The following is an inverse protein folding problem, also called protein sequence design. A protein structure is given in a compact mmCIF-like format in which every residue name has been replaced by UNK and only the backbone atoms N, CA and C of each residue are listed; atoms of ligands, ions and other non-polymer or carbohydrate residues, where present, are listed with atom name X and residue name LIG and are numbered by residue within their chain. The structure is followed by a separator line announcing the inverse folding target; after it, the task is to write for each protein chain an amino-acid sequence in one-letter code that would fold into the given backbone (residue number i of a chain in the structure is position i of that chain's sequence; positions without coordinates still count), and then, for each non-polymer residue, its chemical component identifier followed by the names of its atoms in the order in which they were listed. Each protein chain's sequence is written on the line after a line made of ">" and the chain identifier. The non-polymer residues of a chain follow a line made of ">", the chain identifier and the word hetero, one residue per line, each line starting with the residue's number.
data_IF_590924193466
#
_entry.id   IF_590924193466
#
_cell.length_a   1.000
_cell.length_b   1.000
_cell.length_c   1.000
_cell.angle_alpha   90.00
_cell.angle_beta   90.00
_cell.angle_gamma   90.00
#
_symmetry.space_group_name_H-M   'P 1'
#
loop_
_entity.id
_entity.type
_entity.pdbx_description
1 polymer ?
#
# COMPACT_ATOMS: atom_id res chain seq x y z
N UNK A 1 16.48 -4.70 -5.16
CA UNK A 1 15.64 -3.53 -4.38
C UNK A 1 14.46 -3.59 -5.90
N UNK A 2 13.43 -2.77 -5.44
CA UNK A 2 12.38 -2.96 -6.09
C UNK A 2 12.55 -2.06 -7.50
N UNK A 3 13.66 -1.07 -8.16
CA UNK A 3 13.70 -0.22 -9.05
C UNK A 3 14.55 -1.53 -9.97
N UNK A 4 15.27 -2.55 -8.99
CA UNK A 4 15.91 -3.78 -10.16
C UNK A 4 15.15 -4.85 -10.54
N UNK A 5 14.20 -4.85 -9.80
CA UNK A 5 12.63 -5.47 -10.02
C UNK A 5 11.88 -5.37 -11.11
N UNK A 6 11.70 -4.16 -11.31
CA UNK A 6 11.18 -3.34 -12.10
C UNK A 6 11.52 -3.22 -13.34
N UNK A 7 12.88 -3.05 -13.62
CA UNK A 7 13.60 -2.99 -14.55
C UNK A 7 13.72 -4.68 -14.98
N UNK A 8 14.17 -5.54 -14.26
CA UNK A 8 14.08 -6.43 -15.08
C UNK A 8 12.33 -7.32 -15.26
N UNK A 9 11.51 -6.59 -14.83
CA UNK A 9 10.23 -6.96 -15.41
C UNK A 9 9.83 -6.24 -16.47
N UNK A 10 10.42 -5.33 -16.91
CA UNK A 10 10.24 -4.60 -17.82
C UNK A 10 10.79 -4.42 -19.38
N UNK A 11 12.06 -5.19 -19.09
CA UNK A 11 13.27 -5.10 -20.10
C UNK A 11 13.61 -6.54 -20.18
N UNK A 12 14.14 -7.54 -19.22
CA UNK A 12 14.75 -8.40 -19.51
C UNK A 12 14.19 -10.44 -19.47
N UNK A 13 12.84 -9.79 -19.02
CA UNK A 13 11.97 -10.93 -18.43
C UNK A 13 12.64 -11.45 -17.21
N UNK A 14 11.73 -11.61 -16.15
CA UNK A 14 11.50 -11.77 -14.53
C UNK A 14 11.21 -10.93 -13.98
N UNK A 15 11.69 -11.06 -12.60
CA UNK A 15 10.83 -9.85 -11.69
C UNK A 15 9.48 -10.14 -11.39
N UNK A 16 8.97 -9.46 -10.17
CA UNK A 16 7.64 -9.58 -10.00
C UNK A 16 6.65 -9.11 -10.66
N UNK A 17 5.64 -9.81 -11.13
CA UNK A 17 4.53 -8.33 -12.02
C UNK A 17 3.92 -7.86 -11.71
N UNK A 18 3.32 -8.15 -10.25
CA UNK A 18 2.60 -8.03 -8.87
C UNK A 18 3.52 -7.05 -7.66
N UNK A 19 3.52 -5.97 -7.58
CA UNK A 19 4.58 -5.35 -6.34
C UNK A 19 2.87 -4.73 -5.78
N UNK A 20 3.15 -4.91 -4.38
CA UNK A 20 2.31 -3.79 -3.48
C UNK A 20 3.27 -3.20 -2.70
N UNK A 21 3.09 -2.24 -2.01
CA UNK A 21 3.75 -1.28 -1.43
C UNK A 21 3.35 -0.97 -0.01
N UNK A 22 3.52 -1.51 0.85
CA UNK A 22 2.94 -1.87 2.11
C UNK A 22 4.20 -0.32 3.23
N UNK A 23 3.51 0.39 3.50
CA UNK A 23 3.88 0.93 4.49
C UNK A 23 2.63 1.59 5.57
N UNK A 24 3.38 2.58 6.56
CA UNK A 24 2.42 3.53 7.22
C UNK A 24 2.63 4.78 6.75
N UNK A 25 1.84 5.55 6.91
CA UNK A 25 1.40 7.43 6.58
C UNK A 25 2.96 7.38 6.40
N UNK A 26 3.08 8.40 5.31
CA UNK A 26 4.47 9.09 5.33
C UNK A 26 5.91 8.06 4.65
N UNK A 27 5.86 6.77 4.75
CA UNK A 27 6.58 5.44 4.35
C UNK A 27 6.87 5.69 3.26
N UNK A 28 6.49 6.80 2.44
CA UNK A 28 7.64 6.60 1.02
C UNK A 28 6.48 5.95 -0.12
N UNK A 29 5.41 5.75 -0.13
CA UNK A 29 4.45 5.26 -1.09
C UNK A 29 4.80 5.57 -2.44
N UNK A 30 4.27 6.72 -2.34
CA UNK A 30 3.76 7.75 -3.57
C UNK A 30 5.39 8.08 -4.08
N UNK A 31 6.48 8.52 -3.37
CA UNK A 31 8.03 8.61 -3.81
C UNK A 31 8.42 7.43 -4.41
N UNK A 32 7.86 6.35 -3.99
CA UNK A 32 8.48 4.84 -5.14
C UNK A 32 8.17 4.87 -6.20
N UNK A 33 6.74 5.13 -6.23
CA UNK A 33 6.00 5.28 -7.73
C UNK A 33 6.37 6.39 -8.58
N UNK A 34 6.75 7.57 -7.81
CA UNK A 34 7.40 8.62 -8.58
C UNK A 34 8.69 8.51 -8.98
N UNK A 35 10.08 7.33 -8.22
CA UNK A 35 10.55 6.78 -9.01
C UNK A 35 10.33 5.88 -10.07
N UNK A 36 9.64 5.16 -9.87
CA UNK A 36 9.22 3.83 -11.35
C UNK A 36 8.40 5.11 -12.79
N UNK A 37 7.65 5.80 -12.15
CA UNK A 37 7.41 6.63 -13.17
C UNK A 37 7.99 7.27 -14.16
N UNK A 38 9.07 8.38 -13.34
CA UNK A 38 10.15 8.98 -14.26
C UNK A 38 11.00 7.77 -14.69
N UNK A 39 11.69 6.69 -14.30
CA UNK A 39 12.25 5.61 -14.98
C UNK A 39 12.19 5.11 -15.90
N UNK A 40 10.59 4.78 -16.45
CA UNK A 40 10.09 4.18 -17.26
C UNK A 40 9.63 5.56 -18.34
N UNK A 41 9.59 7.00 -17.85
CA UNK A 41 9.43 8.17 -19.03
C UNK A 41 9.86 8.17 -20.21
N UNK A 42 11.21 7.60 -20.20
CA UNK A 42 12.12 7.77 -21.38
C UNK A 42 13.40 8.78 -21.58
N UNK A 43 13.06 9.27 -20.23
CA UNK A 43 14.58 10.15 -19.77
C UNK A 43 15.80 9.07 -20.21
N UNK A 44 16.94 9.82 -20.15
CA UNK A 44 18.08 9.18 -21.15
C UNK A 44 18.72 8.85 -19.76
N UNK A 45 19.31 7.49 -19.40
CA UNK A 45 19.53 7.13 -18.50
C UNK A 45 20.65 7.99 -17.36
N UNK A 46 21.52 8.60 -18.26
CA UNK A 46 22.96 9.50 -17.53
C UNK A 46 21.69 10.98 -17.23
N UNK A 47 20.99 11.27 -17.14
CA UNK A 47 19.72 11.91 -16.32
C UNK A 47 19.03 11.79 -15.23
N UNK A 48 19.27 10.47 -14.80
CA UNK A 48 18.89 9.37 -13.76
C UNK A 48 20.09 9.02 -12.81
N UNK A 49 20.10 10.11 -11.89
CA UNK A 49 21.36 9.66 -10.76
C UNK A 49 21.42 7.94 -10.64
N UNK A 50 22.17 7.40 -10.22
CA UNK A 50 22.79 6.38 -9.66
C UNK A 50 22.08 5.13 -10.64
N UNK A 51 21.32 5.09 -11.45
CA UNK A 51 20.42 4.14 -12.50
C UNK A 51 21.39 3.21 -13.06
N UNK A 52 23.34 3.47 -13.38
CA UNK A 52 23.77 2.11 -13.87
C UNK A 52 23.97 1.19 -12.98
N UNK A 53 24.39 1.44 -11.49
CA UNK A 53 24.28 0.07 -10.34
C UNK A 53 22.60 -0.54 -10.37
N UNK A 54 21.90 0.42 -10.35
CA UNK A 54 20.15 -0.35 -10.80
C UNK A 54 20.27 -1.65 -11.83
N UNK A 55 20.67 -0.72 -13.44
CA UNK A 55 20.40 -1.68 -14.82
C UNK A 55 21.46 -2.27 -15.16
N UNK A 56 23.04 -2.25 -13.81
CA UNK A 56 23.74 -3.75 -13.80
C UNK A 56 23.81 -4.24 -12.98
N UNK A 57 22.86 -4.35 -11.55
CA UNK A 57 22.09 -5.24 -11.00
C UNK A 57 21.16 -5.90 -11.08
N UNK A 58 20.17 -5.27 -12.27
CA UNK A 58 19.00 -6.08 -12.96
C UNK A 58 19.94 -6.69 -14.20
N UNK A 59 20.73 -6.90 -14.75
CA UNK A 59 21.38 -7.17 -16.24
C UNK A 59 20.80 -6.96 -17.42
N UNK A 60 20.32 -5.47 -17.04
CA UNK A 60 19.67 -4.89 -18.07
C UNK A 60 20.91 -3.91 -18.80
N UNK A 61 20.76 -3.95 -19.89
CA UNK A 61 21.47 -2.77 -21.18
C UNK A 61 21.22 -1.38 -21.67
N UNK A 62 19.39 -1.47 -21.44
CA UNK A 62 18.75 -0.80 -22.23
C UNK A 62 17.34 -0.29 -20.83
N UNK A 63 17.25 0.55 -20.95
CA UNK A 63 15.63 1.10 -20.36
C UNK A 63 15.05 1.88 -20.86
N UNK A 64 14.05 0.81 -21.98
CA UNK A 64 12.85 1.26 -23.20
C UNK A 64 11.97 1.99 -22.26
N UNK A 65 11.82 3.44 -22.67
CA UNK A 65 10.16 3.33 -22.12
C UNK A 65 8.84 2.54 -22.43
N UNK A 66 8.29 2.74 -21.26
CA UNK A 66 7.14 2.11 -21.09
C UNK A 66 5.66 2.86 -21.27
N UNK A 67 4.43 2.35 -21.57
CA UNK A 67 3.21 2.85 -21.20
C UNK A 67 2.71 2.67 -19.84
N UNK A 68 2.51 4.09 -19.53
CA UNK A 68 1.93 4.26 -17.75
C UNK A 68 1.10 4.87 -17.69
N UNK A 69 0.62 4.32 -16.55
CA UNK A 69 -0.79 4.31 -16.67
C UNK A 69 -0.78 4.53 -14.61
N UNK A 70 -1.67 5.88 -14.41
CA UNK A 70 -1.74 6.16 -12.77
C UNK A 70 -3.13 6.53 -12.68
N UNK A 71 -3.41 5.81 -11.61
CA UNK A 71 -4.75 5.44 -11.06
C UNK A 71 -4.52 5.70 -9.53
N UNK A 72 -5.10 7.08 -9.35
CA UNK A 72 -4.80 7.62 -7.95
C UNK A 72 -6.53 7.84 -7.61
N UNK A 73 -6.80 7.12 -5.89
CA UNK A 73 -8.15 6.89 -6.02
C UNK A 73 -8.63 7.85 -5.09
N UNK A 74 -8.61 8.85 -4.81
CA UNK A 74 -8.63 10.08 -3.94
C UNK A 74 -8.52 11.14 -4.96
N UNK A 75 -8.52 11.15 -6.58
CA UNK A 75 -8.63 11.87 -7.75
C UNK A 75 -9.66 11.72 -8.37
N UNK A 76 -9.97 10.52 -8.55
CA UNK A 76 -11.19 9.40 -9.29
C UNK A 76 -12.00 9.75 -8.42
N UNK A 77 -13.22 10.30 -9.55
CA UNK A 77 -14.93 10.08 -8.63
C UNK A 77 -15.82 8.96 -8.89
N UNK A 78 -15.81 7.94 -8.51
CA UNK A 78 -16.82 7.07 -8.94
C UNK A 78 -18.36 7.53 -9.32
N UNK A 79 -19.00 8.41 -8.71
CA UNK A 79 -20.15 9.70 -9.15
C UNK A 79 -20.36 9.77 -10.28
N UNK A 80 -18.75 10.56 -10.77
CA UNK A 80 -18.82 11.77 -11.73
C UNK A 80 -17.95 10.84 -12.69
N UNK A 81 -18.36 10.49 -14.24
CA UNK A 81 -17.76 10.44 -15.37
C UNK A 81 -16.77 11.03 -15.87
N UNK A 82 -15.66 10.44 -16.41
CA UNK A 82 -14.78 11.70 -16.67
C UNK A 82 -14.68 11.92 -18.61
N UNK A 83 -14.60 13.14 -18.60
CA UNK A 83 -15.04 13.34 -19.90
C UNK A 83 -13.53 13.70 -20.86
N UNK A 84 -12.73 13.03 -21.72
CA UNK A 84 -11.00 12.85 -21.89
C UNK A 84 -10.93 13.84 -23.15
N UNK A 85 -9.83 14.67 -23.64
CA UNK A 85 -9.69 15.94 -24.73
C UNK A 85 -10.14 14.99 -25.79
N UNK A 86 -10.35 13.49 -26.44
CA UNK A 86 -10.42 13.38 -27.45
C UNK A 86 -12.32 13.19 -27.37
N UNK A 87 -13.13 13.08 -26.14
CA UNK A 87 -14.55 13.10 -26.10
C UNK A 87 -14.75 11.92 -25.76
N UNK A 88 -13.66 11.63 -25.45
CA UNK A 88 -13.99 9.32 -24.54
C UNK A 88 -14.70 9.67 -23.27
N UNK A 89 -15.90 9.48 -23.12
CA UNK A 89 -16.41 9.41 -21.50
C UNK A 89 -16.48 8.38 -20.83
N UNK A 90 -15.00 7.93 -19.71
CA UNK A 90 -15.14 6.91 -18.96
C UNK A 90 -15.34 7.40 -17.75
N UNK A 91 -16.11 6.28 -17.35
CA UNK A 91 -16.85 6.03 -15.83
C UNK A 91 -16.34 5.33 -14.67
N UNK A 92 -15.07 4.25 -15.18
CA UNK A 92 -14.89 3.15 -14.62
C UNK A 92 -13.17 3.34 -14.70
N UNK A 93 -12.83 2.84 -13.28
CA UNK A 93 -11.09 2.29 -13.34
C UNK A 93 -10.34 1.87 -14.25
N UNK A 94 -11.18 0.43 -15.08
CA UNK A 94 -11.20 0.08 -16.21
C UNK A 94 -10.70 0.88 -17.40
N UNK A 95 -12.07 1.68 -17.34
CA UNK A 95 -11.85 2.67 -18.87
C UNK A 95 -11.30 3.36 -18.49
N UNK A 96 -11.04 3.90 -17.58
CA UNK A 96 -9.55 4.70 -17.21
C UNK A 96 -8.11 4.24 -17.34
N UNK A 97 -7.92 3.42 -17.22
CA UNK A 97 -7.13 2.30 -17.38
C UNK A 97 -6.63 1.82 -18.89
N UNK A 98 -7.87 1.71 -19.68
CA UNK A 98 -7.34 1.54 -21.13
C UNK A 98 -7.28 2.76 -21.76
N UNK A 99 -8.19 3.93 -21.42
CA UNK A 99 -7.40 5.00 -22.28
C UNK A 99 -6.23 5.53 -22.16
N UNK A 100 -5.44 5.56 -21.25
CA UNK A 100 -4.28 5.90 -20.65
C UNK A 100 -3.20 4.86 -21.12
N UNK A 101 -3.96 4.06 -21.36
CA UNK A 101 -2.60 2.91 -22.28
C UNK A 101 -2.78 3.38 -23.83
N UNK A 102 -3.83 3.05 -24.20
CA UNK A 102 -3.93 3.90 -25.61
C UNK A 102 -4.69 4.33 -26.29
N UNK A 103 -5.51 5.28 -25.50
CA UNK A 103 -6.49 6.53 -25.68
C UNK A 103 -7.76 5.51 -26.20
N UNK A 104 -8.51 6.45 -27.19
CA UNK A 104 -9.70 6.10 -27.46
C UNK A 104 -9.66 4.78 -28.08
N UNK A 105 -8.65 3.55 -28.87
CA UNK A 105 -8.54 3.24 -29.22
C UNK A 105 -8.67 1.40 -28.67
N UNK A 106 -7.50 1.54 -27.28
CA UNK A 106 -7.68 0.67 -26.44
C UNK A 106 -8.85 0.90 -25.55
N UNK A 107 -9.38 2.19 -25.18
CA UNK A 107 -10.86 2.37 -24.20
C UNK A 107 -12.11 1.21 -25.01
N UNK A 108 -12.08 1.54 -26.69
CA UNK A 108 -13.13 0.89 -27.37
C UNK A 108 -13.58 -0.46 -27.01
N UNK A 109 -11.99 -0.78 -26.56
CA UNK A 109 -11.93 -2.99 -26.41
C UNK A 109 -12.64 -3.25 -25.07
N UNK A 110 -12.78 -1.91 -24.06
CA UNK A 110 -13.45 -2.53 -22.44
C UNK A 110 -14.48 -1.34 -22.86
N UNK A 111 -15.56 -0.39 -23.36
CA UNK A 111 -16.38 0.62 -23.53
C UNK A 111 -17.63 -0.22 -23.08
N UNK A 112 -17.87 -1.17 -23.81
CA UNK A 112 -19.27 -2.07 -23.13
C UNK A 112 -19.08 -2.16 -21.79
N UNK A 113 -17.60 -2.71 -21.04
CA UNK A 113 -17.93 -3.29 -19.73
C UNK A 113 -17.76 -1.70 -18.74
N UNK A 114 -17.38 -0.12 -19.21
CA UNK A 114 -17.39 0.58 -18.69
C UNK A 114 -18.64 0.89 -18.68
N UNK A 115 -19.58 1.62 -19.84
CA UNK A 115 -20.98 1.69 -19.58
C UNK A 115 -21.71 0.78 -18.95
N UNK A 116 -21.47 -0.63 -18.90
CA UNK A 116 -22.67 -1.23 -17.72
C UNK A 116 -21.82 -1.35 -16.42
N UNK A 117 -20.33 -0.98 -15.98
CA UNK A 117 -19.63 -0.96 -14.80
C UNK A 117 -19.49 -2.31 -14.43
N UNK A 118 -19.06 -3.01 -15.68
CA UNK A 118 -18.75 -5.05 -15.15
C UNK A 118 -17.49 -5.12 -15.50
N UNK A 119 -17.13 -5.91 -14.88
CA UNK A 119 -15.51 -6.36 -14.97
C UNK A 119 -15.17 -6.67 -16.51
N UNK A 120 -13.76 -6.05 -17.38
CA UNK A 120 -13.74 -6.41 -18.60
C UNK A 120 -12.69 -7.67 -18.39
N UNK A 121 -12.49 -8.55 -17.85
CA UNK A 121 -12.02 -9.83 -17.57
C UNK A 121 -10.77 -9.85 -18.56
N UNK A 122 -10.55 -10.92 -19.62
CA UNK A 122 -9.12 -11.19 -19.98
C UNK A 122 -9.05 -10.23 -21.04
N UNK A 123 -9.78 -9.48 -21.87
CA UNK A 123 -9.61 -7.70 -22.69
C UNK A 123 -8.39 -7.27 -22.02
N UNK A 124 -7.89 -7.10 -20.73
CA UNK A 124 -6.79 -6.70 -19.90
C UNK A 124 -5.61 -6.99 -20.07
N UNK A 125 -5.55 -8.34 -20.32
CA UNK A 125 -4.24 -9.11 -20.75
C UNK A 125 -3.98 -8.64 -21.80
N UNK A 126 -4.38 -8.41 -22.64
CA UNK A 126 -4.42 -8.50 -24.42
C UNK A 126 -4.20 -7.24 -24.53
N UNK A 127 -4.66 -6.35 -23.92
CA UNK A 127 -3.86 -4.47 -24.01
C UNK A 127 -2.86 -4.35 -23.47
N UNK A 128 -2.47 -5.32 -21.98
CA UNK A 128 -1.23 -5.43 -21.67
C UNK A 128 0.03 -5.63 -22.32
N UNK A 129 -0.33 -7.05 -23.32
CA UNK A 129 0.40 -7.38 -24.57
C UNK A 129 0.42 -6.42 -25.54
N UNK A 130 -0.42 -5.97 -26.36
CA UNK A 130 -0.64 -4.93 -27.22
C UNK A 130 0.21 -3.80 -26.63
N UNK A 131 -0.22 -3.12 -25.61
CA UNK A 131 0.80 -1.96 -25.48
C UNK A 131 1.96 -2.00 -24.18
N UNK A 132 2.32 -3.15 -24.54
CA UNK A 132 3.96 -3.25 -24.07
C UNK A 132 4.91 -3.15 -23.95
N UNK A 133 5.94 -2.30 -23.17
CA UNK A 133 6.39 -2.64 -22.07
C UNK A 133 5.23 -1.44 -21.55
N UNK A 134 4.10 -2.08 -20.10
CA UNK A 134 3.66 -0.88 -19.43
C UNK A 134 4.04 -1.22 -17.82
N UNK A 135 3.52 0.11 -17.46
CA UNK A 135 3.65 0.00 -16.31
C UNK A 135 2.61 0.43 -15.56
N UNK A 136 1.55 -0.21 -14.58
CA UNK A 136 0.73 0.23 -14.00
C UNK A 136 0.64 0.53 -12.48
N UNK A 137 0.44 2.39 -11.81
CA UNK A 137 0.69 2.55 -10.59
C UNK A 137 -1.03 2.90 -10.24
N UNK A 138 -1.34 2.17 -8.78
CA UNK A 138 -2.39 2.45 -8.33
C UNK A 138 -1.69 3.12 -6.45
N UNK A 139 -2.52 4.32 -6.83
CA UNK A 139 -2.43 4.75 -5.64
C UNK A 139 -3.53 5.22 -5.12
N UNK A 140 -3.73 5.15 -3.81
CA UNK A 140 -5.02 5.35 -2.07
C UNK A 140 -6.08 4.76 -3.06
N UNK A 141 -5.82 3.13 -3.40
CA UNK A 141 -7.19 2.58 -3.91
C UNK A 141 -8.62 2.51 -2.91
N UNK A 142 -8.02 2.52 -1.39
CA UNK A 142 -8.95 1.99 -0.30
C UNK A 142 -9.93 3.28 -0.09
N UNK A 143 -9.29 4.08 -0.50
CA UNK A 143 -9.82 5.74 -0.55
C UNK A 143 -10.94 5.67 -1.72
N UNK A 144 -10.86 5.36 -3.08
CA UNK A 144 -11.41 5.15 -4.03
C UNK A 144 -12.84 4.03 -4.07
N UNK A 145 -11.84 3.26 -3.01
CA UNK A 145 -12.98 1.07 -3.09
C UNK A 145 -14.09 2.04 -1.67
N UNK A 146 -13.56 2.35 -0.87
CA UNK A 146 -15.02 3.06 0.36
C UNK A 146 -15.70 3.88 -0.02
N UNK A 147 -15.42 4.66 -1.02
CA UNK A 147 -16.99 5.33 -1.52
C UNK A 147 -18.00 4.77 -2.76
N UNK A 148 -17.65 3.88 -3.16
CA UNK A 148 -18.74 2.57 -3.59
C UNK A 148 -19.86 1.98 -2.44
N UNK A 149 -20.83 2.05 -3.34
CA UNK A 149 -22.07 1.24 -3.01
C UNK A 149 -22.09 -0.08 -2.87
N UNK A 150 -23.05 -1.01 -2.54
CA UNK A 150 -23.38 -2.42 -2.31
C UNK A 150 -24.14 -2.47 -3.98
N UNK A 151 -24.84 -1.89 -4.01
CA UNK A 151 -25.67 -0.98 -5.13
C UNK A 151 -24.83 -0.41 -6.39
N UNK A 152 -24.88 -0.58 -7.50
CA UNK A 152 -24.17 -0.50 -8.75
C UNK A 152 -25.15 0.73 -8.65
N UNK A 153 -25.63 1.43 -8.34
CA UNK A 153 -26.16 2.72 -8.78
C UNK A 153 -25.14 4.18 -8.77
N UNK A 154 -23.97 3.57 -8.71
CA UNK A 154 -22.82 4.79 -9.31
C UNK A 154 -22.32 4.34 -10.65
N UNK A 155 -22.30 5.01 -11.38
CA UNK A 155 -21.40 5.31 -12.94
C UNK A 155 -20.66 4.38 -13.23
N UNK A 156 -19.78 4.20 -12.14
CA UNK A 156 -18.62 3.75 -11.74
C UNK A 156 -18.94 1.97 -11.03
N UNK A 157 -20.12 1.27 -11.01
CA UNK A 157 -20.24 0.50 -10.20
C UNK A 157 -20.07 0.09 -9.17
N UNK A 158 -20.37 -1.37 -8.65
CA UNK A 158 -20.75 -1.09 -6.67
C UNK A 158 -19.14 -1.56 -6.44
N UNK A 159 -19.40 -2.08 -5.21
CA UNK A 159 -18.35 -2.22 -4.04
C UNK A 159 -17.92 -3.38 -4.42
N UNK A 160 -18.95 -5.04 -4.67
CA UNK A 160 -18.15 -6.08 -5.86
C UNK A 160 -17.43 -5.81 -6.65
N UNK A 161 -17.95 -5.37 -7.35
CA UNK A 161 -17.42 -5.12 -9.22
C UNK A 161 -15.53 -4.61 -9.01
N UNK A 162 -15.32 -3.67 -7.66
CA UNK A 162 -14.08 -3.95 -7.58
C UNK A 162 -13.53 -4.49 -7.52
N UNK A 163 -13.94 -5.10 -6.72
CA UNK A 163 -12.67 -6.53 -6.38
C UNK A 163 -12.70 -7.60 -7.77
N UNK A 164 -13.71 -7.56 -8.20
CA UNK A 164 -13.85 -8.79 -9.51
C UNK A 164 -12.94 -8.26 -10.76
N UNK A 165 -12.86 -6.92 -10.33
CA UNK A 165 -11.65 -5.51 -10.98
C UNK A 165 -10.24 -5.95 -10.62
N UNK A 166 -10.31 -5.92 -9.27
CA UNK A 166 -8.73 -6.11 -9.05
C UNK A 166 -8.33 -7.91 -8.92
N UNK A 167 -9.07 -8.21 -9.41
CA UNK A 167 -8.91 -10.21 -9.26
C UNK A 167 -8.39 -10.38 -10.69
N UNK A 168 -9.08 -9.67 -12.02
CA UNK A 168 -8.52 -9.67 -13.02
C UNK A 168 -7.49 -8.98 -13.98
N UNK A 169 -7.31 -7.70 -12.95
CA UNK A 169 -6.31 -6.96 -12.62
C UNK A 169 -5.03 -7.37 -12.81
N UNK A 170 -4.65 -7.99 -11.14
CA UNK A 170 -3.28 -8.71 -10.61
C UNK A 170 -3.43 -10.12 -12.06
N UNK A 171 -4.60 -10.96 -12.24
CA UNK A 171 -3.81 -12.20 -12.97
C UNK A 171 -3.87 -11.80 -14.45
N UNK A 172 -4.39 -10.64 -14.81
CA UNK A 172 -3.97 -9.88 -15.94
C UNK A 172 -2.52 -9.39 -16.47
N UNK A 173 -2.25 -9.04 -15.07
CA UNK A 173 -0.50 -8.21 -14.86
C UNK A 173 0.28 -9.06 -14.50
N UNK A 174 -0.10 -10.21 -14.23
CA UNK A 174 0.87 -11.59 -13.70
C UNK A 174 1.62 -12.58 -15.59
N UNK A 175 0.02 -12.56 -16.15
CA UNK A 175 -0.11 -13.49 -17.03
C UNK A 175 0.73 -12.66 -18.53
N UNK A 176 0.71 -11.50 -18.16
CA UNK A 176 1.13 -10.71 -19.81
C UNK A 176 2.74 -10.64 -19.55
N UNK A 177 3.51 -10.35 -20.40
CA UNK A 177 4.89 -10.80 -20.88
C UNK A 177 5.82 -9.26 -20.40
N UNK A 178 5.39 -7.84 -20.55
CA UNK A 178 6.26 -6.96 -20.11
C UNK A 178 5.24 -5.94 -19.47
N UNK A 179 4.38 -6.42 -18.50
CA UNK A 179 3.34 -5.62 -17.87
C UNK A 179 3.81 -5.31 -15.89
N UNK A 180 3.93 -4.31 -15.48
CA UNK A 180 4.35 -4.83 -14.01
C UNK A 180 3.05 -3.56 -13.34
N UNK A 181 2.85 -4.36 -12.49
CA UNK A 181 1.39 -3.92 -11.68
C UNK A 181 2.21 -3.02 -9.91
N UNK A 182 1.85 -1.99 -9.94
CA UNK A 182 2.52 -1.61 -8.41
C UNK A 182 1.31 -0.78 -7.89
N UNK A 183 0.96 -1.41 -6.62
CA UNK A 183 -0.61 -0.96 -5.60
C UNK A 183 0.19 -0.68 -4.39
N UNK A 184 -0.20 1.04 -4.12
CA UNK A 184 -0.28 0.87 -2.43
C UNK A 184 -1.25 0.20 -1.80
N UNK A 185 -1.12 0.03 -0.96
CA UNK A 185 -1.98 0.07 0.12
C UNK A 185 -1.46 0.05 1.37
N UNK A 186 -1.82 0.93 2.70
CA UNK A 186 -1.98 0.67 4.12
C UNK A 186 -1.25 -0.02 4.51
N UNK A 187 -0.49 -0.09 5.86
CA UNK A 187 0.27 -1.53 6.29
C UNK A 187 -0.57 -1.68 7.27
N UNK A 188 -0.76 -3.47 7.62
CA UNK A 188 -1.80 -4.27 8.64
C UNK A 188 -0.88 -3.32 9.48
N UNK A 189 -2.11 -3.26 10.70
CA UNK A 189 -1.83 -3.66 11.96
C UNK A 189 -1.20 -4.80 12.14
N UNK A 190 0.15 -4.76 12.96
CA UNK A 190 0.47 -6.14 13.38
C UNK A 190 -0.04 -5.75 14.80
N UNK A 191 -0.57 -6.62 15.13
CA UNK A 191 -1.09 -7.14 16.26
C UNK A 191 -0.25 -6.70 17.58
N UNK A 192 -0.57 -5.60 18.19
CA UNK A 192 0.35 -4.95 19.24
C UNK A 192 1.14 -3.77 18.85
N UNK A 193 0.81 -3.29 17.83
CA UNK A 193 1.47 -1.60 17.36
C UNK A 193 0.32 -0.77 17.49
N UNK A 194 0.26 0.38 18.46
CA UNK A 194 -0.62 1.29 18.63
C UNK A 194 -1.43 1.64 17.11
N UNK A 195 -2.83 1.69 17.54
CA UNK A 195 -3.55 2.41 15.86
C UNK A 195 -3.12 3.85 16.12
N UNK A 196 -2.51 4.50 15.22
CA UNK A 196 -1.95 5.70 14.85
C UNK A 196 -3.68 6.37 14.14
N UNK A 197 -3.69 7.56 14.53
CA UNK A 197 -4.81 8.30 14.22
C UNK A 197 -4.69 8.61 12.27
N UNK A 198 -3.63 8.41 12.10
CA UNK A 198 -3.08 8.83 10.85
C UNK A 198 -3.60 7.78 9.99
N UNK A 199 -3.61 6.47 10.34
CA UNK A 199 -3.91 5.00 9.68
C UNK A 199 -5.39 5.10 9.30
N UNK A 200 -5.82 5.24 10.60
CA UNK A 200 -7.11 5.93 10.40
C UNK A 200 -7.39 6.61 9.30
N UNK A 201 -6.89 7.70 9.38
CA UNK A 201 -7.57 8.62 8.09
C UNK A 201 -7.23 7.92 7.01
N UNK A 202 -6.37 7.74 6.84
CA UNK A 202 -5.90 6.87 5.17
C UNK A 202 -6.67 5.49 4.78
N UNK A 203 -7.14 4.91 5.92
CA UNK A 203 -8.30 3.41 5.60
C UNK A 203 -9.95 4.54 5.57
N UNK A 204 -10.03 5.36 6.86
CA UNK A 204 -11.26 5.46 6.30
C UNK A 204 -12.38 5.20 6.98
N UNK A 205 -12.85 4.41 8.68
CA UNK A 205 -13.23 3.57 9.20
C UNK A 205 -13.66 2.30 8.63
N UNK A 206 -14.78 1.67 8.77
CA UNK A 206 -15.39 0.19 9.10
C UNK A 206 -15.26 -0.01 7.41
N UNK A 207 -15.94 0.59 6.38
CA UNK A 207 -15.96 0.58 4.78
C UNK A 207 -14.84 0.16 4.12
N UNK A 208 -13.60 1.62 4.97
CA UNK A 208 -12.50 1.40 4.45
C UNK A 208 -11.44 -0.16 4.56
N UNK A 209 -11.55 -0.26 5.84
CA UNK A 209 -11.10 -1.78 6.46
C UNK A 209 -11.67 -2.59 5.71
N UNK A 210 -13.30 -2.94 5.53
CA UNK A 210 -13.69 -4.01 4.82
C UNK A 210 -12.38 -3.99 3.41
N UNK A 211 -12.75 -2.76 2.68
CA UNK A 211 -11.80 -2.15 1.47
C UNK A 211 -10.26 -3.13 1.28
N UNK A 212 -9.81 -2.81 2.40
CA UNK A 212 -8.62 -2.75 2.61
C UNK A 212 -8.04 -4.32 3.20
N UNK A 213 -8.82 -5.07 3.39
CA UNK A 213 -8.95 -6.71 3.51
C UNK A 213 -8.94 -7.35 2.43
N UNK A 214 -9.48 -6.86 1.74
CA UNK A 214 -10.46 -7.44 0.66
C UNK A 214 -9.23 -7.38 -0.84
N UNK A 215 -8.97 -6.20 -0.95
CA UNK A 215 -7.64 -6.05 -1.52
C UNK A 215 -6.29 -7.03 -1.52
N UNK A 216 -6.67 -6.76 -0.22
CA UNK A 216 -5.36 -7.57 0.35
C UNK A 216 -5.26 -8.72 0.23
N UNK A 217 -6.49 -9.65 -0.06
CA UNK A 217 -7.15 -10.77 -0.13
C UNK A 217 -6.73 -10.98 -1.46
N UNK A 218 -7.25 -10.28 -2.16
CA UNK A 218 -7.23 -10.48 -3.99
C UNK A 218 -6.05 -10.24 -4.11
N UNK A 219 -5.03 -9.07 -3.97
CA UNK A 219 -3.42 -8.76 -4.45
C UNK A 219 -2.46 -10.16 -3.45
N UNK A 220 -2.18 -10.09 -2.76
CA UNK A 220 -1.90 -11.18 -1.85
C UNK A 220 -1.45 -12.71 -2.60
N UNK A 221 -2.39 -13.28 -3.34
CA UNK A 221 -2.30 -13.89 -3.91
C UNK A 221 -1.18 -14.16 -5.14
N UNK A 222 -0.76 -13.33 -5.49
CA UNK A 222 -0.06 -13.25 -6.65
C UNK A 222 1.26 -11.82 -6.51
N UNK A 223 1.21 -11.03 -5.33
CA UNK A 223 2.31 -10.30 -4.76
C UNK A 223 3.82 -10.15 -4.30
N UNK A 224 4.71 -9.60 -4.26
CA UNK A 224 6.26 -9.63 -3.80
C UNK A 224 5.18 -8.21 -2.60
N UNK A 225 5.62 -8.39 -1.65
CA UNK A 225 5.52 -7.59 -1.02
C UNK A 225 6.58 -6.30 -0.42
N UNK A 226 7.02 -4.95 -0.87
CA UNK A 226 7.70 -4.37 -0.58
C UNK A 226 7.71 -3.55 -0.01
N UNK A 227 8.55 -2.80 1.24
CA UNK A 227 8.83 -1.63 2.17
C UNK A 227 9.65 -0.95 1.24
N UNK A 228 9.39 0.51 0.84
CA UNK A 228 9.76 1.35 0.66
C UNK A 228 11.57 1.65 1.13
N UNK A 229 11.44 1.84 2.65
CA UNK A 229 12.83 1.90 3.58
C UNK A 229 12.56 1.36 4.94
N UNK A 230 13.13 0.69 5.39
CA UNK A 230 13.71 0.14 6.54
C UNK A 230 13.77 1.26 7.68
N UNK A 231 13.94 0.67 8.99
CA UNK A 231 13.69 2.24 9.76
C UNK A 231 15.21 3.09 9.74
N UNK A 232 16.26 2.14 9.67
CA UNK A 232 17.60 2.44 9.25
C UNK A 232 17.70 3.09 8.08
N UNK A 233 17.57 3.16 6.99
CA UNK A 233 17.22 3.86 5.88
C UNK A 233 16.71 4.77 5.69
N UNK A 234 15.26 5.17 6.64
CA UNK A 234 14.66 6.09 7.33
C UNK A 234 15.39 7.29 8.11
N UNK A 235 16.34 6.89 9.01
CA UNK A 235 17.88 7.81 9.38
C UNK A 235 18.26 8.45 8.01
N UNK A 236 18.59 7.54 7.29
CA UNK A 236 19.65 7.97 6.36
C UNK A 236 19.15 9.13 5.47
N UNK A 237 17.60 8.94 5.00
CA UNK A 237 17.22 9.69 4.03
C UNK A 237 16.59 11.15 4.98
N UNK A 238 15.94 10.93 6.31
CA UNK A 238 16.27 12.33 7.12
C UNK A 238 17.90 13.03 7.15
N UNK A 239 18.78 12.69 7.70
CA UNK A 239 20.14 12.78 7.51
C UNK A 239 20.27 13.79 5.82
N UNK A 240 20.33 13.14 4.95
CA UNK A 240 20.22 13.67 3.64
C UNK A 240 19.63 14.66 3.19
N UNK A 241 18.53 14.81 3.76
CA UNK A 241 17.18 15.93 3.63
C UNK A 241 17.79 17.44 4.81
N UNK A 242 18.17 17.04 6.02
CA UNK A 242 18.37 18.27 6.62
C UNK A 242 20.04 17.87 6.83
N UNK A 243 20.36 17.54 6.50
CA UNK A 243 21.98 18.08 6.63
C UNK A 243 22.74 17.56 4.83
N UNK A 244 23.67 19.19 4.99
CA UNK A 244 24.98 18.67 3.69
C UNK A 244 25.62 17.69 4.18
N UNK A 245 26.42 17.48 2.59
CA UNK A 245 27.26 15.89 3.10
C UNK A 245 28.69 16.71 3.68
N UNK A 246 28.84 15.82 4.87
CA UNK A 246 30.13 16.30 5.13
C UNK A 246 31.35 15.68 4.70
N UNK A 247 32.10 16.58 3.90
CA UNK A 247 33.24 17.02 3.03
C UNK A 247 34.76 16.42 4.21
N UNK A 248 35.09 17.62 5.26
CA UNK A 248 36.30 17.51 6.19
C UNK A 248 36.14 16.10 7.06
N UNK A 249 37.19 15.72 6.86
CA UNK A 249 37.36 14.85 7.32
C UNK A 249 37.55 15.36 9.19
N UNK A 250 38.02 16.00 9.26
CA UNK A 250 37.75 16.46 11.24
C UNK A 250 37.15 16.93 11.47
N UNK A 251 35.36 17.16 11.12
CA UNK A 251 34.10 16.94 11.54
C UNK A 251 33.74 15.91 11.52
N UNK A 252 34.41 14.50 10.97
CA UNK A 252 33.72 12.79 11.02
C UNK A 252 34.11 12.76 13.06
N UNK A 253 35.27 13.35 13.80
CA UNK A 253 35.88 13.18 15.02
C UNK A 253 34.50 13.56 16.12
N UNK A 254 33.74 14.97 15.69
CA UNK A 254 32.68 15.78 16.53
C UNK A 254 31.42 14.69 15.79
N UNK A 255 31.28 14.22 15.30
CA UNK A 255 29.97 13.59 14.57
C UNK A 255 30.59 12.20 15.68
N UNK A 256 31.10 11.75 15.51
CA UNK A 256 31.32 10.59 15.54
C UNK A 256 31.65 10.44 17.65
N UNK A 257 32.14 11.32 18.48
CA UNK A 257 32.03 11.78 19.62
C UNK A 257 30.53 11.98 20.16
N UNK A 258 29.80 12.72 19.51
CA UNK A 258 28.49 13.21 19.77
C UNK A 258 27.27 11.64 19.69
N UNK A 259 27.82 11.00 18.89
CA UNK A 259 26.97 10.00 18.56
C UNK A 259 27.16 8.13 19.28
N UNK A 260 28.67 8.59 19.62
CA UNK A 260 28.99 7.30 20.54
C UNK A 260 28.27 7.54 22.48
N UNK A 261 28.63 9.04 22.59
CA UNK A 261 27.72 9.69 23.64
C UNK A 261 26.46 9.51 23.70
N UNK A 262 25.64 9.61 22.74
CA UNK A 262 24.40 9.01 23.14
C UNK A 262 24.17 8.30 22.93
N UNK A 263 24.62 6.95 22.21
CA UNK A 263 24.38 5.40 22.75
C UNK A 263 24.94 4.52 23.72
N UNK A 264 25.83 5.11 24.42
CA UNK A 264 26.12 5.15 25.80
C UNK A 264 25.42 5.75 26.80
N UNK A 265 24.59 6.73 26.46
CA UNK A 265 23.38 7.41 27.11
C UNK A 265 22.32 6.20 27.31
N UNK A 266 22.11 6.04 25.86
CA UNK A 266 20.50 4.60 25.50
C UNK A 266 21.01 3.86 26.51
N UNK A 267 22.20 2.91 26.07
CA UNK A 267 23.00 2.07 27.25
C UNK A 267 22.92 1.97 28.34
N UNK A 268 22.63 2.71 28.61
CA UNK A 268 23.12 3.46 30.45
C UNK A 268 21.54 3.63 31.02
N UNK A 269 20.48 3.92 29.91
CA UNK A 269 19.06 3.62 30.09
C UNK A 269 18.44 2.74 30.65
N UNK A 270 18.71 1.41 29.63
CA UNK A 270 18.54 0.69 29.25
C UNK A 270 19.05 -0.38 30.43
N UNK A 271 19.91 0.31 31.16
CA UNK A 271 20.97 -1.11 32.31
C UNK A 271 19.90 -0.52 33.41
N UNK A 272 19.52 0.78 33.58
CA UNK A 272 18.75 1.25 35.07
C UNK A 272 17.03 0.34 35.18
N UNK A 273 16.54 -0.03 33.81
CA UNK A 273 15.63 -0.46 33.93
C UNK A 273 15.65 -1.80 34.91
N UNK A 274 16.06 -2.47 35.85
CA UNK A 274 15.92 -3.56 36.63
C UNK A 274 15.62 -3.52 38.07
N UNK A 275 15.19 -4.31 38.33
CA UNK A 275 14.45 -5.09 38.85
C UNK A 275 14.01 -4.71 39.91
N UNK A 276 12.63 -4.79 40.16
CA UNK A 276 11.56 -4.54 41.50
C UNK A 276 12.71 -5.45 42.86
N UNK A 277 12.33 -5.04 43.79
CA UNK A 277 13.27 -5.99 44.61
C UNK A 277 11.90 -6.72 45.44
N UNK A 278 12.09 -8.10 45.15
CA UNK A 278 11.40 -8.96 45.95
C UNK A 278 11.14 -8.38 46.95
N UNK A 279 10.18 -8.34 47.54
CA UNK A 279 9.81 -8.13 49.36
C UNK A 279 9.99 -9.94 49.44
N UNK A 280 10.28 -9.40 50.73
CA UNK A 280 10.60 -10.72 51.38
C UNK A 280 9.37 -11.08 52.25
N UNK A 281 9.17 -12.18 51.97
CA UNK A 281 7.76 -13.05 52.41
C UNK A 281 7.76 -12.65 54.05
N UNK A 282 6.90 -12.13 54.78
CA UNK A 282 6.50 -11.95 56.06
C UNK A 282 5.48 -13.01 56.44
N UNK A 283 5.66 -14.12 57.10
CA UNK A 283 4.75 -15.37 57.57
C UNK A 283 3.47 -14.76 58.31
N UNK A 284 2.21 -15.88 57.47
CA UNK A 284 1.33 -15.26 58.03
C UNK A 284 0.43 -15.63 58.88
N UNK A 285 -0.13 -14.57 59.80
CA UNK A 285 -1.19 -15.13 61.05
C UNK A 285 -2.07 -16.04 60.29
N UNK A 286 -2.11 -16.73 61.64
CA UNK A 286 -3.17 -18.18 61.53
C UNK A 286 -4.40 -17.36 61.35
N UNK A 287 -5.26 -18.23 60.71
CA UNK A 287 -6.87 -18.59 60.52
C UNK A 287 -7.75 -18.56 61.90
N UNK A 288 -8.89 -17.41 62.07
CA UNK A 288 -9.96 -17.69 63.19
C UNK A 288 -10.89 -17.51 62.28
N UNK A 289 -11.99 -18.75 62.30
CA UNK A 289 -13.23 -19.01 61.27
C UNK A 289 -14.13 -17.96 61.93
N UNK A 290 -14.45 -17.97 60.81
CA UNK A 290 -16.47 -17.29 61.36
C UNK A 290 -17.29 -17.41 60.08
N UNK A 291 -18.53 -17.69 60.27
CA UNK A 291 -19.78 -18.70 59.63
C UNK A 291 -20.09 -17.06 58.45
N UNK A 292 -20.42 -17.64 57.25
CA UNK A 292 -21.35 -16.98 56.46
C UNK A 292 -22.81 -16.75 56.70
N UNK A 293 -23.50 -15.77 55.74
CA UNK A 293 -24.24 -15.37 55.89
C UNK A 293 -25.26 -15.23 54.82
N UNK A 294 -26.38 -16.34 54.37
CA UNK A 294 -26.96 -16.55 53.29
C UNK A 294 -27.30 -15.43 52.17
N UNK A 295 -27.58 -16.24 51.65
CA UNK A 295 -27.99 -15.20 50.36
C UNK A 295 -29.24 -15.29 49.97
N UNK A 296 -30.16 -14.05 50.24
CA UNK A 296 -31.78 -14.01 49.17
C UNK A 296 -31.95 -13.83 47.95
N UNK A 297 -32.85 -15.43 47.66
CA UNK A 297 -33.12 -14.84 46.07
C UNK A 297 -33.48 -13.99 44.92
N UNK A 298 -33.40 -13.56 44.37
CA UNK A 298 -34.00 -12.56 43.38
C UNK A 298 -34.76 -13.06 42.26
N UNK A 299 -36.37 -13.18 42.29
CA UNK A 299 -36.88 -13.52 41.31
C UNK A 299 -37.12 -12.43 40.12
N UNK A 300 -37.45 -13.08 39.17
CA UNK A 300 -37.18 -12.37 37.87
C UNK A 300 -39.17 -12.20 37.50
N UNK A 301 -39.14 -10.99 37.41
CA UNK A 301 -40.34 -10.36 36.95
C UNK A 301 -40.74 -11.10 35.20
N UNK A 302 -41.87 -11.86 34.89
CA UNK A 302 -42.55 -12.50 33.54
C UNK A 302 -43.20 -10.90 32.37
N UNK A 303 -42.26 -11.00 31.65
CA UNK A 303 -42.45 -10.38 30.52
C UNK A 303 -43.82 -11.03 29.82
N UNK A 304 -45.01 -9.77 30.23
CA UNK A 304 -46.38 -10.12 29.10
C UNK A 304 -46.62 -9.16 27.78
N UNK A 305 -46.29 -10.21 26.75
CA UNK A 305 -47.03 -9.88 25.79
C UNK A 305 -48.58 -9.29 25.36
N UNK A 306 -48.81 -8.01 24.86
CA UNK A 306 -50.39 -7.73 24.26
C UNK A 306 -49.89 -7.80 22.92
N UNK A 307 -50.69 -9.01 22.26
CA UNK A 307 -51.36 -9.26 20.84
C UNK A 307 -52.57 -7.95 20.13
N UNK A 308 -52.37 -7.36 19.92
CA UNK A 308 -53.07 -6.57 18.64
C UNK A 308 -51.60 -5.97 17.44
#
# INVERSE_FOLDING_TARGET
>A
GMLVGAVRRLTVGGGDPVVQLQTNFGGGKTHSMLALYHLFSGIAPSELAGIDAVMQEAGATKLPPARRVVLVGNKISPGNPSTKPDGTVVRTLWGELAWQLGGKKAFARVKADDEKATSPGDVLRELFNEYGPCLILIDEWVAYARQLHDQSDLPAGGFETQFSFAQVLTESAKLAKNCLLVISLPASDTAGSPHTQADDVEVGGQRGREALDRLRNVVGRVESSWRPASAEEGFEIVRRRLFEPMTDSAQFKDRDVVARAFADFRAGTSATATPTPKAAAKPAPKATETPAPSSPALQRPALEHPVT
#
